data_IF_778873135631
#
_entry.id   IF_778873135631
#
_cell.length_a   1.000
_cell.length_b   1.000
_cell.length_c   1.000
_cell.angle_alpha   90.00
_cell.angle_beta   90.00
_cell.angle_gamma   90.00
#
_symmetry.space_group_name_H-M   'P 1'
#
loop_
_entity.id
_entity.type
_entity.pdbx_description
1 polymer ?
#
# COMPACT_ATOMS: atom_id res chain seq x y z
N UNK A 1 -8.26 20.38 10.61
CA UNK A 1 -7.02 19.30 11.18
C UNK A 1 -6.27 18.48 10.55
N UNK A 2 -5.27 19.26 9.91
CA UNK A 2 -4.04 18.73 9.20
C UNK A 2 -3.15 17.35 9.50
N UNK A 3 -3.10 17.39 10.64
CA UNK A 3 -2.74 16.03 10.90
C UNK A 3 -3.48 14.70 11.07
N UNK A 4 -4.42 15.18 11.55
CA UNK A 4 -5.55 13.98 11.08
C UNK A 4 -5.53 13.28 9.72
N UNK A 5 -5.84 14.55 8.53
CA UNK A 5 -5.60 13.96 7.32
C UNK A 5 -4.30 13.34 6.70
N UNK A 6 -3.10 13.73 7.44
CA UNK A 6 -1.75 13.31 7.17
C UNK A 6 -1.62 11.63 8.09
N UNK A 7 -2.53 11.63 9.27
CA UNK A 7 -2.47 9.97 9.60
C UNK A 7 -3.24 9.40 8.91
N UNK A 8 -4.47 9.46 8.88
CA UNK A 8 -5.30 8.85 7.55
C UNK A 8 -4.78 8.33 6.68
N UNK A 9 -3.92 8.99 5.76
CA UNK A 9 -3.29 9.15 4.47
C UNK A 9 -2.10 7.95 4.76
N UNK A 10 -1.17 8.18 5.85
CA UNK A 10 -0.37 7.27 6.97
C UNK A 10 -0.76 5.44 6.97
N UNK A 11 -1.80 5.86 7.50
CA UNK A 11 -2.68 4.62 7.82
C UNK A 11 -2.97 3.60 6.39
N UNK A 12 -3.57 4.55 5.34
CA UNK A 12 -3.62 3.79 4.06
C UNK A 12 -2.26 2.94 3.40
N UNK A 13 -1.00 4.08 3.62
CA UNK A 13 0.08 4.07 2.93
C UNK A 13 0.83 3.00 4.16
N UNK A 14 0.87 2.85 5.56
CA UNK A 14 1.70 2.06 5.94
C UNK A 14 1.42 0.76 7.00
N UNK A 15 -0.17 0.79 7.11
CA UNK A 15 -0.92 -0.13 7.88
C UNK A 15 -1.70 -1.00 6.81
N UNK A 16 -2.69 -0.47 6.19
CA UNK A 16 -3.57 -1.23 5.58
C UNK A 16 -2.59 -1.71 3.91
N UNK A 17 -1.71 -0.70 3.48
CA UNK A 17 -1.22 -0.85 2.09
C UNK A 17 0.48 -1.43 2.71
N UNK A 18 0.50 -1.45 3.68
CA UNK A 18 1.90 -2.24 3.94
C UNK A 18 3.45 -2.05 3.34
N UNK A 19 3.00 -0.80 3.39
CA UNK A 19 4.22 -0.10 2.67
C UNK A 19 5.71 0.08 3.24
N UNK A 20 7.01 -0.49 3.28
CA UNK A 20 7.94 -0.76 4.16
C UNK A 20 9.35 -0.18 2.68
N UNK A 21 9.87 1.18 3.45
CA UNK A 21 11.12 0.98 3.03
C UNK A 21 12.34 0.27 3.51
N UNK A 22 12.93 -0.17 2.77
CA UNK A 22 14.04 -1.19 3.65
C UNK A 22 15.62 -0.88 3.19
N UNK A 23 16.37 -1.09 3.22
CA UNK A 23 17.50 -0.91 2.83
C UNK A 23 17.84 -1.93 1.20
N UNK A 24 17.33 -2.77 1.39
CA UNK A 24 17.49 -3.70 0.10
C UNK A 24 15.73 -3.47 -0.67
N UNK A 25 15.00 -2.54 -0.24
CA UNK A 25 14.15 -1.85 -1.40
C UNK A 25 13.23 -1.77 -0.62
N UNK A 26 11.86 -1.22 -1.85
CA UNK A 26 10.26 -1.03 -1.42
C UNK A 26 10.00 -2.80 -1.27
N UNK A 27 9.37 -2.80 0.03
CA UNK A 27 8.93 -4.07 0.32
C UNK A 27 7.17 -3.77 0.76
N UNK A 28 6.31 -4.72 0.59
CA UNK A 28 4.85 -4.81 0.59
C UNK A 28 4.28 -5.55 1.64
N UNK A 29 3.87 -5.98 2.28
CA UNK A 29 3.20 -6.69 3.87
C UNK A 29 1.87 -5.99 3.71
N UNK A 30 0.40 -6.31 3.07
CA UNK A 30 -0.96 -5.64 2.54
C UNK A 30 -1.76 -6.15 4.10
N UNK A 31 -2.19 -5.81 4.49
CA UNK A 31 -3.28 -6.26 5.85
C UNK A 31 -4.62 -5.49 5.65
N UNK A 32 -5.63 -5.55 4.82
CA UNK A 32 -6.70 -4.92 4.36
C UNK A 32 -8.03 -5.75 5.56
N UNK A 33 -7.94 -4.59 6.09
CA UNK A 33 -9.66 -5.00 6.72
C UNK A 33 -10.79 -6.11 6.12
N UNK A 34 -11.77 -6.76 7.12
CA UNK A 34 -12.75 -7.31 6.13
C UNK A 34 -13.93 -6.34 5.08
N UNK A 35 -13.77 -5.34 5.66
CA UNK A 35 -14.77 -4.89 5.12
C UNK A 35 -13.99 -4.24 3.60
N UNK A 36 -13.28 -4.09 2.99
CA UNK A 36 -12.39 -3.47 2.33
C UNK A 36 -11.96 -4.99 1.51
N UNK A 37 -12.12 -4.77 0.19
CA UNK A 37 -11.70 -5.87 -0.75
C UNK A 37 -10.73 -5.72 -1.64
N UNK A 38 -10.47 -4.40 -1.99
CA UNK A 38 -9.46 -4.32 -2.50
C UNK A 38 -9.15 -2.53 -2.63
N UNK A 39 -7.65 -2.50 -2.40
CA UNK A 39 -7.29 -0.75 -2.19
C UNK A 39 -5.80 -0.59 -3.63
N UNK A 40 -6.23 0.30 -4.33
CA UNK A 40 -5.42 0.52 -5.77
C UNK A 40 -4.40 2.05 -5.18
N UNK A 41 -3.33 1.79 -4.90
CA UNK A 41 -2.24 3.12 -5.57
C UNK A 41 -2.13 2.76 -6.90
N UNK A 42 -2.29 4.31 -7.13
CA UNK A 42 -2.56 4.03 -8.50
C UNK A 42 -1.00 4.60 -9.14
N UNK A 43 -0.10 5.40 -7.87
CA UNK A 43 0.41 6.08 -8.33
C UNK A 43 1.87 6.17 -7.35
N UNK A 44 3.02 5.29 -6.95
CA UNK A 44 4.10 5.28 -5.63
C UNK A 44 5.25 5.99 -6.20
N UNK A 45 6.04 6.76 -5.79
CA UNK A 45 7.49 7.02 -6.55
C UNK A 45 8.57 6.53 -5.58
N UNK A 46 9.23 5.21 -5.90
CA UNK A 46 10.57 5.19 -5.28
C UNK A 46 11.53 5.02 -5.78
N UNK A 47 12.78 5.63 -6.12
CA UNK A 47 14.27 5.01 -6.45
C UNK A 47 13.85 5.95 -7.46
N UNK A 48 13.48 7.11 -7.99
CA UNK A 48 13.03 7.64 -9.02
C UNK A 48 12.40 6.70 -9.89
N UNK A 49 11.75 6.04 -9.26
CA UNK A 49 10.47 5.05 -10.53
C UNK A 49 9.23 5.29 -9.90
N UNK A 50 8.21 5.03 -11.20
CA UNK A 50 6.68 4.99 -10.43
C UNK A 50 6.51 3.21 -10.52
N UNK A 51 5.36 3.39 -9.59
CA UNK A 51 4.61 1.89 -9.11
C UNK A 51 3.00 1.83 -8.89
N UNK A 52 2.50 1.25 -9.52
CA UNK A 52 1.59 1.05 -9.20
C UNK A 52 0.99 -0.22 -8.39
N UNK A 53 0.49 0.22 -7.27
CA UNK A 53 0.40 -1.22 -6.27
C UNK A 53 -1.43 -1.31 -6.66
N UNK A 54 -1.42 -3.09 -6.33
CA UNK A 54 -3.08 -3.27 -6.33
C UNK A 54 -2.96 -4.09 -5.20
N UNK A 55 -4.22 -3.98 -3.87
CA UNK A 55 -4.01 -5.34 -3.18
C UNK A 55 -5.38 -5.35 -3.22
N UNK A 56 -5.36 -7.00 -3.04
CA UNK A 56 -6.75 -7.52 -2.78
C UNK A 56 -6.80 -8.91 -1.84
N UNK A 57 -7.90 -8.61 -1.41
CA UNK A 57 -8.38 -9.57 -0.48
C UNK A 57 -8.97 -10.77 -0.83
N UNK A 58 -8.36 -12.21 -1.00
CA UNK A 58 -8.93 -13.64 -1.37
C UNK A 58 -8.75 -14.40 -0.76
N UNK A 59 -9.88 -15.27 -0.12
CA UNK A 59 -10.58 -15.99 1.01
C UNK A 59 -8.84 -15.83 2.72
N UNK A 60 -9.28 -14.48 2.93
CA UNK A 60 -8.78 -14.10 4.17
C UNK A 60 -7.67 -13.58 4.30
N UNK A 61 -6.42 -13.80 2.87
CA UNK A 61 -5.49 -13.55 2.54
C UNK A 61 -5.53 -12.20 1.62
N UNK A 62 -4.71 -10.98 1.94
CA UNK A 62 -4.14 -9.82 1.28
C UNK A 62 -3.21 -10.31 -0.08
N UNK A 63 -3.33 -10.44 -1.02
CA UNK A 63 -2.40 -10.84 -2.23
C UNK A 63 -2.17 -9.18 -2.59
N UNK A 64 -0.98 -9.20 -3.31
CA UNK A 64 -0.70 -7.78 -3.63
C UNK A 64 -0.45 -7.79 -5.37
N UNK A 65 -0.36 -6.70 -6.37
CA UNK A 65 0.69 -6.77 -7.51
C UNK A 65 1.50 -5.77 -7.67
N UNK A 66 1.99 -5.51 -7.54
CA UNK A 66 3.47 -4.36 -7.53
C UNK A 66 3.76 -3.86 -9.05
N UNK A 67 3.38 -3.06 -9.92
CA UNK A 67 3.86 -3.04 -11.42
C UNK A 67 4.41 -1.91 -11.49
N UNK A 68 5.86 -1.65 -12.40
CA UNK A 68 6.54 -0.60 -12.37
C UNK A 68 5.70 0.53 -13.69
N UNK A 69 5.01 1.72 -13.61
CA UNK A 69 4.53 2.37 -14.63
C UNK A 69 5.26 3.29 -15.25
#
# INVERSE_FOLDING_TARGET
FLTAIGGFLQNFLYGFGGIRLREDGLKVQPLLPEQVRRITFKRIFWGGKAYQLSIEKKEDKAIYELTQA
#
